data_IF_696048394096
#
_entry.id   IF_696048394096
#
_cell.length_a   1.000
_cell.length_b   1.000
_cell.length_c   1.000
_cell.angle_alpha   90.00
_cell.angle_beta   90.00
_cell.angle_gamma   90.00
#
_symmetry.space_group_name_H-M   'P 1'
#
loop_
_entity.id
_entity.type
_entity.pdbx_description
1 polymer ?
#
# COMPACT_ATOMS: atom_id res chain seq x y z
N UNK A 1 44.16 -18.66 -0.16
CA UNK A 1 43.99 -17.20 -0.46
C UNK A 1 43.14 -17.30 -1.29
N UNK A 2 41.80 -16.96 -1.14
CA UNK A 2 40.80 -15.52 -0.70
C UNK A 2 41.44 -14.57 -2.26
N UNK A 3 40.62 -13.98 -3.31
CA UNK A 3 40.36 -12.67 -3.69
C UNK A 3 39.95 -12.89 -5.24
N UNK A 4 38.14 -12.68 -4.85
CA UNK A 4 37.03 -11.89 -4.71
C UNK A 4 37.67 -11.16 -6.14
N UNK A 5 36.14 -11.45 -7.22
CA UNK A 5 35.62 -10.86 -8.43
C UNK A 5 35.42 -9.44 -7.85
N UNK A 6 35.99 -8.35 -7.84
CA UNK A 6 35.24 -7.16 -7.49
C UNK A 6 34.10 -7.04 -8.18
N UNK A 7 32.73 -6.78 -7.64
CA UNK A 7 31.46 -6.25 -7.86
C UNK A 7 31.52 -4.94 -8.45
N UNK A 8 31.30 -5.45 -9.94
CA UNK A 8 31.43 -4.12 -10.85
C UNK A 8 30.03 -3.89 -10.95
N UNK A 9 29.51 -3.47 -10.19
CA UNK A 9 27.58 -2.73 -10.68
C UNK A 9 27.99 -1.63 -11.57
N UNK A 10 27.98 -1.44 -12.56
CA UNK A 10 27.77 -0.29 -13.56
C UNK A 10 26.83 -1.06 -14.08
N UNK A 11 25.46 0.02 -13.86
CA UNK A 11 24.52 0.83 -14.06
C UNK A 11 23.99 0.63 -15.58
N UNK A 12 22.83 0.54 -16.04
CA UNK A 12 21.75 0.71 -17.16
C UNK A 12 22.31 1.53 -17.97
N UNK A 13 23.26 2.29 -18.69
CA UNK A 13 23.42 3.23 -19.67
C UNK A 13 23.76 2.67 -20.58
N UNK A 14 22.55 2.79 -21.64
CA UNK A 14 22.05 2.47 -22.93
C UNK A 14 23.55 3.33 -23.60
N UNK A 15 24.42 2.46 -24.08
CA UNK A 15 25.57 3.13 -25.15
C UNK A 15 24.80 3.51 -26.34
N UNK A 16 24.94 4.66 -26.54
CA UNK A 16 24.38 5.37 -28.39
C UNK A 16 24.92 5.10 -29.58
N UNK A 17 23.54 3.91 -29.65
CA UNK A 17 23.92 3.41 -30.90
C UNK A 17 24.46 4.20 -31.84
N UNK A 18 25.83 4.15 -32.75
CA UNK A 18 26.72 5.33 -33.85
C UNK A 18 26.69 4.51 -34.73
N UNK A 19 24.99 3.71 -35.25
CA UNK A 19 24.87 3.05 -36.18
C UNK A 19 23.88 4.31 -36.70
N UNK A 20 23.95 3.89 -38.51
CA UNK A 20 22.52 4.67 -38.85
C UNK A 20 21.32 3.97 -39.50
N UNK A 21 20.86 3.65 -38.27
CA UNK A 21 19.49 3.06 -37.93
C UNK A 21 18.62 3.45 -39.25
N UNK A 22 18.48 2.67 -40.45
CA UNK A 22 17.52 3.14 -41.32
C UNK A 22 16.00 1.90 -40.66
N UNK A 23 15.29 2.48 -40.20
CA UNK A 23 13.67 2.41 -40.07
C UNK A 23 13.04 3.33 -40.90
N UNK A 24 12.44 3.03 -42.37
CA UNK A 24 11.92 4.08 -42.83
C UNK A 24 10.07 3.71 -42.45
N UNK A 25 9.71 4.58 -41.88
CA UNK A 25 8.60 4.81 -41.87
C UNK A 25 8.15 5.46 -42.52
N UNK A 26 7.45 4.87 -43.69
CA UNK A 26 6.22 5.14 -44.51
C UNK A 26 4.93 5.32 -44.29
N UNK A 27 4.80 6.83 -43.78
CA UNK A 27 3.01 7.79 -43.54
C UNK A 27 2.58 7.81 -44.77
N UNK A 28 1.79 7.17 -45.91
CA UNK A 28 1.49 6.96 -47.14
C UNK A 28 0.44 8.31 -46.82
N UNK A 29 0.15 9.64 -46.94
CA UNK A 29 -0.68 10.69 -47.43
C UNK A 29 -1.11 11.27 -46.03
N UNK A 30 -0.49 12.79 -45.68
CA UNK A 30 -1.34 13.68 -44.76
C UNK A 30 -0.70 14.59 -45.07
N UNK A 31 -1.88 15.66 -45.64
CA UNK A 31 -0.77 16.83 -45.81
C UNK A 31 -1.31 18.36 -45.07
N UNK A 32 -1.38 17.91 -43.65
CA UNK A 32 -2.03 18.96 -42.65
C UNK A 32 -0.77 19.30 -41.56
N UNK A 33 -0.47 20.54 -41.30
CA UNK A 33 0.57 20.77 -40.28
C UNK A 33 -0.19 20.93 -38.77
N UNK A 34 -1.31 20.62 -38.62
CA UNK A 34 -1.89 20.95 -37.00
C UNK A 34 -2.95 19.81 -36.43
N UNK A 35 -1.65 18.61 -35.50
CA UNK A 35 -2.96 18.15 -34.19
C UNK A 35 -3.72 16.99 -34.48
N UNK A 36 -2.72 15.77 -35.05
CA UNK A 36 -3.33 14.57 -34.92
C UNK A 36 -2.28 13.60 -34.00
N UNK A 37 -2.27 13.45 -32.90
CA UNK A 37 -1.16 11.97 -32.65
C UNK A 37 -1.58 11.12 -33.32
N UNK A 38 -0.64 10.94 -34.29
CA UNK A 38 -0.32 9.72 -35.52
C UNK A 38 0.94 8.85 -34.50
N UNK A 39 0.35 7.79 -34.07
CA UNK A 39 0.70 6.24 -34.02
C UNK A 39 2.54 6.23 -32.97
N UNK A 40 1.92 6.45 -31.89
CA UNK A 40 3.16 5.96 -31.42
C UNK A 40 3.44 4.66 -31.28
N UNK A 41 4.97 4.55 -32.20
CA UNK A 41 4.97 2.45 -32.42
C UNK A 41 4.41 1.82 -31.44
N UNK A 42 3.65 0.35 -32.04
CA UNK A 42 3.18 -0.45 -30.97
C UNK A 42 3.99 -0.70 -30.05
N UNK A 43 5.31 -1.07 -30.42
CA UNK A 43 6.46 -1.65 -28.83
C UNK A 43 6.66 -0.56 -28.31
N UNK A 44 6.19 0.73 -28.24
CA UNK A 44 6.25 2.16 -27.16
C UNK A 44 4.98 2.07 -26.45
N UNK A 45 3.56 1.58 -27.18
CA UNK A 45 2.11 1.52 -27.11
C UNK A 45 2.38 0.27 -25.69
N UNK A 46 3.06 -1.13 -25.85
CA UNK A 46 2.92 -2.25 -25.04
C UNK A 46 3.80 -1.96 -23.94
N UNK A 47 5.04 -1.16 -24.16
CA UNK A 47 5.92 -1.04 -23.42
C UNK A 47 5.01 0.12 -22.08
N UNK A 48 4.47 1.20 -22.20
CA UNK A 48 4.12 2.05 -21.73
C UNK A 48 2.92 0.86 -20.50
N UNK A 49 2.13 0.25 -21.61
CA UNK A 49 1.43 -0.57 -20.60
C UNK A 49 1.74 -1.43 -19.84
N UNK A 50 3.04 -1.97 -19.54
CA UNK A 50 3.53 -3.03 -19.06
C UNK A 50 4.56 -2.48 -18.42
N UNK A 51 4.94 -1.41 -18.18
CA UNK A 51 5.59 -0.75 -17.08
C UNK A 51 4.81 -0.50 -15.90
N UNK A 52 4.70 -1.69 -14.92
CA UNK A 52 3.48 -1.60 -13.98
C UNK A 52 4.44 -1.20 -12.61
N UNK A 53 5.70 -0.61 -12.84
CA UNK A 53 6.14 -0.51 -11.53
C UNK A 53 5.97 0.97 -11.15
N UNK A 54 6.04 2.05 -11.67
CA UNK A 54 5.78 3.42 -11.40
C UNK A 54 4.28 3.27 -10.78
N UNK A 55 3.07 2.24 -10.74
CA UNK A 55 1.81 2.31 -10.10
C UNK A 55 1.94 2.02 -9.23
N UNK A 56 3.03 1.16 -8.55
CA UNK A 56 3.61 0.20 -7.30
C UNK A 56 4.14 1.72 -6.43
N UNK A 57 4.87 2.35 -7.44
CA UNK A 57 5.88 3.47 -6.57
C UNK A 57 4.77 4.50 -5.81
N UNK A 58 3.75 4.63 -7.05
CA UNK A 58 3.13 6.13 -6.56
C UNK A 58 2.67 5.49 -4.94
N UNK A 59 1.95 3.68 -5.04
CA UNK A 59 1.26 3.77 -3.89
C UNK A 59 2.08 3.37 -2.24
N UNK A 60 3.63 3.56 -2.65
CA UNK A 60 4.19 3.14 -2.08
C UNK A 60 4.67 4.71 -1.32
N UNK A 61 4.80 5.46 -2.11
CA UNK A 61 4.55 7.04 -1.11
C UNK A 61 3.88 6.75 -0.30
N UNK A 62 2.51 6.27 0.07
CA UNK A 62 2.13 6.53 1.08
C UNK A 62 1.20 5.19 1.81
N UNK A 63 1.67 3.93 1.44
CA UNK A 63 1.89 3.25 2.16
C UNK A 63 3.14 1.92 1.86
N UNK A 64 3.22 0.93 3.04
CA UNK A 64 4.23 -0.10 2.45
C UNK A 64 3.92 -1.28 1.67
N UNK A 65 4.89 -1.50 1.19
CA UNK A 65 4.55 -2.74 0.23
C UNK A 65 3.93 -3.93 1.38
N UNK A 66 3.80 -4.09 2.32
CA UNK A 66 3.21 -5.20 2.97
C UNK A 66 1.81 -4.97 2.66
N UNK A 67 0.81 -4.07 3.24
CA UNK A 67 -0.35 -3.95 2.93
C UNK A 67 -0.63 -3.89 1.07
N UNK A 68 -0.20 -3.40 0.89
CA UNK A 68 -0.38 -3.24 -0.71
C UNK A 68 -0.08 -4.45 -1.10
N UNK A 69 0.42 -5.59 -1.07
CA UNK A 69 0.74 -6.98 -1.03
C UNK A 69 -0.11 -7.97 -0.80
N UNK A 70 -0.93 -7.38 0.66
CA UNK A 70 -2.31 -8.57 0.67
C UNK A 70 -3.08 -8.17 0.56
N UNK A 71 -3.60 -6.97 0.07
CA UNK A 71 -4.80 -6.52 -0.56
C UNK A 71 -4.71 -6.90 -2.00
N UNK A 72 -3.84 -7.24 -2.89
CA UNK A 72 -3.99 -7.85 -4.04
C UNK A 72 -4.20 -9.15 -3.47
N UNK A 73 -3.39 -9.81 -3.06
CA UNK A 73 -3.75 -11.23 -2.55
C UNK A 73 -5.07 -11.20 -2.07
N UNK A 74 -5.89 -10.88 -1.20
CA UNK A 74 -6.96 -10.73 -0.57
C UNK A 74 -8.01 -10.72 -1.96
N UNK A 75 -8.05 -9.81 -2.65
CA UNK A 75 -8.97 -9.26 -3.80
C UNK A 75 -8.43 -10.36 -5.14
N UNK A 76 -7.64 -10.82 -4.66
CA UNK A 76 -7.16 -11.95 -6.29
C UNK A 76 -8.10 -13.31 -5.25
N UNK A 77 -8.09 -13.57 -4.39
CA UNK A 77 -8.90 -14.58 -3.79
C UNK A 77 -10.16 -14.15 -3.53
N UNK A 78 -10.84 -13.02 -3.77
CA UNK A 78 -11.60 -12.80 -3.29
C UNK A 78 -12.42 -11.47 -4.63
N UNK A 79 -13.11 -12.11 -5.84
CA UNK A 79 -12.58 -11.47 -7.37
C UNK A 79 -14.23 -10.72 -7.32
N UNK A 80 -15.48 -11.03 -6.62
CA UNK A 80 -16.42 -10.05 -6.14
C UNK A 80 -16.26 -9.07 -4.79
N UNK A 81 -15.73 -9.01 -4.19
CA UNK A 81 -15.50 -8.06 -3.41
C UNK A 81 -14.52 -6.84 -4.15
N UNK A 82 -15.52 -5.96 -3.91
CA UNK A 82 -14.54 -4.41 -4.02
C UNK A 82 -14.39 -3.27 -2.83
N UNK A 83 -14.21 -4.04 -1.49
CA UNK A 83 -13.88 -3.01 -0.55
C UNK A 83 -12.43 -2.26 -1.43
N UNK A 84 -12.97 -0.45 -1.11
CA UNK A 84 -11.48 -0.21 -1.27
C UNK A 84 -10.42 -0.06 -0.04
N UNK A 85 -9.25 0.09 -1.14
CA UNK A 85 -8.03 0.03 0.24
C UNK A 85 -7.92 0.34 1.63
N UNK A 86 -8.73 1.41 1.74
CA UNK A 86 -9.05 2.44 2.85
C UNK A 86 -9.95 1.09 4.24
N UNK A 87 -10.92 0.75 3.65
CA UNK A 87 -11.79 0.20 4.51
C UNK A 87 -10.77 -1.73 4.38
N UNK A 88 -9.70 -1.88 3.42
CA UNK A 88 -9.29 -3.17 3.50
C UNK A 88 -8.34 -2.84 4.77
N UNK A 89 -7.72 -1.80 4.96
CA UNK A 89 -6.57 -1.80 5.65
C UNK A 89 -7.38 -1.03 7.16
N UNK A 90 -8.42 -0.54 7.16
CA UNK A 90 -8.93 -0.52 8.51
C UNK A 90 -9.56 -2.00 9.20
N UNK A 91 -10.00 -2.55 8.19
CA UNK A 91 -10.31 -3.78 8.98
C UNK A 91 -9.45 -4.88 9.38
N UNK A 92 -8.37 -4.73 8.73
CA UNK A 92 -6.54 -5.66 8.97
C UNK A 92 -6.11 -5.10 10.15
N UNK A 93 -5.99 -3.72 10.30
CA UNK A 93 -5.64 -2.89 11.66
C UNK A 93 -6.33 -3.60 13.18
N UNK A 94 -7.77 -3.52 12.79
CA UNK A 94 -8.42 -3.62 13.85
C UNK A 94 -8.67 -5.32 14.06
N UNK A 95 -8.24 -6.35 12.82
CA UNK A 95 -7.86 -7.74 13.02
C UNK A 95 -6.76 -7.62 13.74
N UNK A 96 -6.07 -7.37 14.03
CA UNK A 96 -4.73 -7.63 14.33
C UNK A 96 -4.45 -6.89 15.89
N UNK A 97 -5.17 -5.93 16.28
CA UNK A 97 -5.14 -4.48 17.38
C UNK A 97 -6.20 -5.31 18.13
N UNK A 98 -7.46 -6.02 17.92
CA UNK A 98 -8.81 -6.37 18.40
C UNK A 98 -8.53 -7.29 20.02
N UNK A 99 -7.47 -7.85 19.92
CA UNK A 99 -7.04 -9.06 21.18
C UNK A 99 -6.27 -8.22 21.84
N UNK A 100 -5.65 -7.39 21.31
CA UNK A 100 -4.47 -6.68 22.33
C UNK A 100 -5.24 -5.40 23.21
N UNK A 101 -5.86 -4.85 22.52
CA UNK A 101 -7.18 -3.81 22.96
C UNK A 101 -7.86 -4.21 24.06
N UNK A 102 -8.54 -5.60 23.73
CA UNK A 102 -9.61 -6.28 24.99
C UNK A 102 -8.35 -6.92 25.89
N UNK A 103 -7.30 -7.51 25.77
CA UNK A 103 -6.84 -7.56 27.06
C UNK A 103 -6.07 -6.63 28.11
N UNK A 104 -6.06 -5.10 27.12
CA UNK A 104 -5.44 -3.85 27.48
C UNK A 104 -6.93 -3.19 28.77
N UNK A 105 -8.42 -3.85 28.20
CA UNK A 105 -9.17 -3.14 28.76
C UNK A 105 -8.99 -3.44 30.31
N UNK A 106 -8.90 -4.78 30.63
CA UNK A 106 -8.98 -5.39 31.77
C UNK A 106 -7.41 -5.42 32.56
N UNK A 107 -6.70 -4.10 32.17
CA UNK A 107 -5.50 -3.71 32.76
C UNK A 107 -5.85 -2.52 33.88
N UNK A 108 -5.35 -2.77 35.52
CA UNK A 108 -5.54 -2.13 36.61
C UNK A 108 -5.72 -0.75 35.75
N UNK A 109 -4.08 -0.64 35.73
CA UNK A 109 -3.66 0.83 35.61
C UNK A 109 -4.11 1.71 34.10
N UNK A 110 -4.94 1.01 33.61
CA UNK A 110 -5.45 1.97 32.55
C UNK A 110 -6.35 3.69 31.95
N UNK A 111 -5.67 4.41 31.97
CA UNK A 111 -6.42 5.79 32.37
C UNK A 111 -8.29 5.23 32.03
N UNK A 112 -9.08 5.75 32.25
CA UNK A 112 -10.49 5.65 31.81
C UNK A 112 -11.04 6.37 31.01
N UNK A 113 -10.16 7.55 30.27
CA UNK A 113 -11.18 7.54 28.80
C UNK A 113 -9.93 6.51 28.09
N UNK A 114 -9.11 5.98 27.92
CA UNK A 114 -8.72 4.99 27.08
C UNK A 114 -9.52 4.03 27.38
N UNK A 115 -9.76 3.84 28.31
CA UNK A 115 -10.53 2.22 28.43
C UNK A 115 -11.81 2.33 28.06
N UNK A 116 -12.80 3.34 28.33
CA UNK A 116 -13.97 3.92 27.69
C UNK A 116 -14.03 3.73 26.36
N UNK A 117 -12.75 4.34 25.44
CA UNK A 117 -12.82 4.51 24.16
C UNK A 117 -12.56 3.24 23.63
N UNK A 118 -11.90 1.99 24.42
CA UNK A 118 -11.48 0.89 24.00
C UNK A 118 -12.39 -0.08 23.85
N UNK A 119 -13.00 0.26 25.08
CA UNK A 119 -15.32 -0.62 25.15
C UNK A 119 -16.07 -0.48 24.38
N UNK A 120 -15.93 1.03 23.85
CA UNK A 120 -16.49 1.52 22.50
C UNK A 120 -16.58 0.91 21.26
N UNK A 121 -14.88 1.04 21.18
CA UNK A 121 -14.77 0.26 19.45
C UNK A 121 -14.77 -1.28 19.56
N UNK A 122 -14.21 -1.86 21.10
CA UNK A 122 -14.20 -3.19 20.76
C UNK A 122 -15.67 -4.06 21.08
N UNK A 123 -17.00 -3.46 20.95
CA UNK A 123 -18.02 -3.18 21.44
C UNK A 123 -17.63 -4.49 22.76
N UNK A 124 -17.00 -4.13 23.99
CA UNK A 124 -17.01 -4.79 24.91
C UNK A 124 -17.89 -4.30 26.47
N UNK A 125 -18.59 -4.86 26.95
CA UNK A 125 -19.87 -4.65 27.86
C UNK A 125 -19.02 -4.64 28.97
N UNK A 126 -17.99 -3.40 29.46
CA UNK A 126 -17.44 -3.53 30.29
C UNK A 126 -18.33 -2.61 31.97
N UNK A 127 -18.51 -3.69 32.21
CA UNK A 127 -19.06 -3.54 33.36
C UNK A 127 -18.57 -1.92 34.61
N UNK A 128 -19.23 -0.94 34.74
CA UNK A 128 -18.01 0.07 35.21
C UNK A 128 -17.40 0.19 36.31
N UNK A 129 -15.91 -0.11 36.45
CA UNK A 129 -15.12 -1.03 37.48
C UNK A 129 -15.68 -0.10 38.92
N UNK A 130 -16.18 -0.80 39.78
CA UNK A 130 -17.35 -0.29 40.68
C UNK A 130 -16.16 0.81 41.39
N UNK A 131 -16.44 1.74 41.74
CA UNK A 131 -16.04 3.37 42.20
C UNK A 131 -15.83 2.59 43.76
N UNK A 132 -14.58 2.76 43.80
CA UNK A 132 -14.21 2.82 45.45
C UNK A 132 -15.54 3.40 46.71
N UNK A 133 -15.92 2.24 46.95
CA UNK A 133 -17.14 2.50 48.28
C UNK A 133 -16.23 3.23 49.24
N UNK A 134 -15.44 4.03 49.35
CA UNK A 134 -15.02 4.24 50.66
C UNK A 134 -16.20 5.22 51.07
N UNK A 135 -16.77 4.14 51.77
CA UNK A 135 -17.80 4.65 53.11
C UNK A 135 -16.78 5.53 53.70
N UNK A 136 -17.20 6.88 53.68
CA UNK A 136 -16.50 7.36 54.88
C UNK A 136 -17.24 6.99 56.25
N UNK A 137 -17.01 6.07 57.12
CA UNK A 137 -17.35 5.33 58.47
C UNK A 137 -16.14 6.13 59.17
N UNK A 138 -16.90 7.37 60.10
CA UNK A 138 -16.22 7.99 61.56
C UNK A 138 -15.82 9.22 60.98
N UNK A 139 -16.08 10.15 61.61
CA UNK A 139 -15.87 10.92 62.69
C UNK A 139 -16.81 11.77 62.57
#
# INVERSE_FOLDING_TARGET
>A
MSDVEPDLSIDEQMVPFRGHFSIKHYVTGNPHPLGKVIGKPEIVMDYNCTKGVDTVDQLCAYYNYAPINSEIIFHGNNPKDNTLRRHFLENLYFALMNNHLKARVYSEHIPRIIRSRISENCHIDTEPNRATETKGSGR
#
